data_IF_774076178541
#
_entry.id   IF_774076178541
#
_cell.length_a   1.000
_cell.length_b   1.000
_cell.length_c   1.000
_cell.angle_alpha   90.00
_cell.angle_beta   90.00
_cell.angle_gamma   90.00
#
_symmetry.space_group_name_H-M   'P 1'
#
loop_
_entity.id
_entity.type
_entity.pdbx_description
1 polymer ?
#
# COMPACT_ATOMS: atom_id res chain seq x y z
N UNK A 1 14.30 17.85 43.32
CA UNK A 1 13.78 18.57 42.11
C UNK A 1 14.91 18.96 40.84
N UNK A 2 15.28 17.58 40.38
CA UNK A 2 16.34 17.75 39.45
C UNK A 2 16.46 16.52 38.51
N UNK A 3 14.88 15.20 38.51
CA UNK A 3 15.27 14.53 37.84
C UNK A 3 14.39 14.01 37.09
N UNK A 4 13.69 15.22 36.67
CA UNK A 4 12.13 15.39 35.43
C UNK A 4 12.86 15.90 33.95
N UNK A 5 13.68 17.23 34.14
CA UNK A 5 13.69 17.55 32.55
C UNK A 5 14.66 16.73 32.05
N UNK A 6 16.03 16.31 32.53
CA UNK A 6 16.01 15.01 31.95
C UNK A 6 15.97 13.80 30.89
N UNK A 7 14.39 13.67 31.49
CA UNK A 7 13.72 12.69 30.82
C UNK A 7 12.78 13.20 28.91
N UNK A 8 12.69 14.79 28.93
CA UNK A 8 11.94 15.34 27.78
C UNK A 8 13.18 15.48 26.81
N UNK A 9 14.55 15.85 27.37
CA UNK A 9 15.87 16.34 26.02
C UNK A 9 16.15 14.79 25.54
N UNK A 10 15.59 13.64 25.73
CA UNK A 10 16.21 12.61 24.97
C UNK A 10 15.17 12.28 24.02
N UNK A 11 14.16 12.74 23.69
CA UNK A 11 12.85 12.41 22.77
C UNK A 11 13.59 13.29 21.59
N UNK A 12 14.00 14.48 20.92
CA UNK A 12 14.22 15.67 20.20
C UNK A 12 15.12 14.68 19.57
N UNK A 13 16.27 14.18 20.12
CA UNK A 13 17.53 13.88 19.04
C UNK A 13 17.32 12.07 17.89
N UNK A 14 16.41 12.48 17.28
CA UNK A 14 17.11 11.07 16.20
C UNK A 14 18.06 11.89 15.45
N UNK A 15 18.98 10.85 14.98
CA UNK A 15 19.81 10.86 14.59
C UNK A 15 19.70 11.22 12.85
N UNK A 16 19.55 12.06 12.17
CA UNK A 16 18.87 12.56 10.55
C UNK A 16 18.98 11.23 9.65
N UNK A 17 18.29 10.40 9.39
CA UNK A 17 18.23 9.35 8.33
C UNK A 17 18.77 9.74 6.93
N UNK A 18 19.89 9.08 6.90
CA UNK A 18 20.98 9.25 5.23
C UNK A 18 19.68 8.49 4.22
N UNK A 19 18.99 9.63 3.48
CA UNK A 19 19.05 9.30 2.35
C UNK A 19 20.46 9.16 1.56
N UNK A 20 20.65 8.11 1.34
CA UNK A 20 22.06 7.52 1.26
C UNK A 20 21.60 6.62 -0.48
N UNK A 21 22.63 6.95 -1.63
CA UNK A 21 22.94 6.43 -3.01
C UNK A 21 23.09 4.96 -2.92
N UNK A 22 22.34 4.83 -4.40
CA UNK A 22 22.42 3.31 -4.86
C UNK A 22 23.66 2.46 -4.62
N UNK A 23 23.16 1.36 -4.53
CA UNK A 23 23.93 0.35 -4.57
C UNK A 23 24.31 -0.61 -5.71
N UNK A 24 25.71 -0.57 -6.53
CA UNK A 24 26.11 -1.30 -7.37
C UNK A 24 26.15 -2.97 -6.51
N UNK A 25 25.52 -3.60 -6.79
CA UNK A 25 26.48 -5.19 -6.82
C UNK A 25 25.47 -6.01 -7.54
N UNK A 26 25.25 -6.73 -8.38
CA UNK A 26 24.83 -7.98 -8.79
C UNK A 26 24.46 -8.25 -9.97
N UNK A 27 25.92 -8.07 -11.25
CA UNK A 27 25.42 -8.23 -12.55
C UNK A 27 26.10 -9.75 -12.86
N UNK A 28 24.69 -10.67 -13.31
CA UNK A 28 24.61 -11.87 -13.70
C UNK A 28 23.71 -11.81 -14.83
N UNK A 29 23.85 -11.48 -16.16
CA UNK A 29 23.17 -11.93 -17.21
C UNK A 29 21.87 -11.65 -17.63
N UNK A 30 21.11 -10.52 -18.13
CA UNK A 30 20.62 -9.93 -19.19
C UNK A 30 20.67 -9.38 -20.30
N UNK A 31 20.81 -9.21 -21.53
CA UNK A 31 20.88 -8.39 -22.54
C UNK A 31 20.06 -7.75 -22.22
N UNK A 32 21.06 -6.42 -22.57
CA UNK A 32 20.34 -4.77 -23.10
C UNK A 32 19.65 -3.97 -21.91
N UNK A 33 19.94 -3.41 -21.42
CA UNK A 33 19.85 -1.38 -21.25
C UNK A 33 21.03 -1.00 -20.63
N UNK A 34 21.56 -0.09 -21.44
CA UNK A 34 22.71 1.30 -20.66
C UNK A 34 22.40 1.29 -19.72
N UNK A 35 23.91 1.18 -18.72
CA UNK A 35 23.94 1.92 -17.65
C UNK A 35 23.12 3.07 -17.22
N UNK A 36 22.36 3.52 -17.09
CA UNK A 36 21.97 4.94 -16.11
C UNK A 36 20.77 4.56 -15.38
N UNK A 37 20.82 3.75 -14.37
CA UNK A 37 19.83 3.46 -13.71
C UNK A 37 18.63 4.32 -12.90
N UNK A 38 18.18 4.18 -13.29
CA UNK A 38 16.58 5.05 -12.87
C UNK A 38 16.66 5.55 -11.32
N UNK A 39 17.58 6.47 -10.69
CA UNK A 39 17.67 7.04 -9.55
C UNK A 39 16.28 6.97 -8.43
N UNK A 40 14.99 7.11 -9.09
CA UNK A 40 13.72 7.44 -8.10
C UNK A 40 13.24 6.26 -8.76
N UNK A 41 13.86 5.06 -9.15
CA UNK A 41 13.20 3.98 -8.96
C UNK A 41 14.20 2.81 -7.61
N UNK A 42 13.50 2.05 -7.28
CA UNK A 42 14.21 1.35 -5.99
C UNK A 42 13.49 -0.44 -6.21
N UNK A 43 14.11 -1.65 -6.07
CA UNK A 43 13.49 -1.86 -5.99
C UNK A 43 14.34 -3.56 -5.24
N UNK A 44 13.74 -4.81 -4.96
CA UNK A 44 14.20 -6.16 -4.50
C UNK A 44 13.69 -6.87 -5.30
N UNK A 45 14.92 -7.74 -5.98
CA UNK A 45 14.38 -8.78 -7.06
C UNK A 45 13.66 -9.71 -6.62
N UNK A 46 14.14 -10.92 -5.74
CA UNK A 46 13.56 -12.11 -5.18
C UNK A 46 14.21 -11.83 -3.76
N UNK A 47 13.13 -11.88 -2.84
CA UNK A 47 13.17 -12.40 -1.19
C UNK A 47 12.39 -13.30 -1.07
N UNK A 48 12.80 -14.20 0.40
CA UNK A 48 11.55 -15.45 0.47
C UNK A 48 10.75 -14.78 1.45
N UNK A 49 9.87 -15.64 1.84
CA UNK A 49 8.94 -15.77 2.71
C UNK A 49 7.75 -16.90 3.20
N UNK A 50 7.14 -17.08 3.82
CA UNK A 50 6.58 -18.27 4.39
C UNK A 50 5.58 -19.55 3.54
N UNK A 51 5.52 -18.79 1.84
CA UNK A 51 4.93 -19.18 1.26
C UNK A 51 5.45 -19.54 -0.20
N UNK A 52 6.88 -18.96 -0.33
CA UNK A 52 7.29 -19.20 -1.53
C UNK A 52 8.46 -17.70 -1.98
N UNK A 53 8.57 -16.77 -2.97
CA UNK A 53 8.87 -15.60 -2.92
C UNK A 53 8.28 -14.85 -3.05
N UNK A 54 9.13 -13.44 -2.99
CA UNK A 54 8.70 -12.15 -3.37
C UNK A 54 9.46 -11.50 -3.99
N UNK A 55 8.79 -10.33 -5.44
CA UNK A 55 10.08 -9.60 -5.93
C UNK A 55 9.03 -8.10 -5.32
N UNK A 56 9.77 -6.68 -5.36
CA UNK A 56 9.35 -5.43 -4.66
C UNK A 56 9.67 -4.89 -5.85
N UNK A 57 8.96 -3.50 -6.26
CA UNK A 57 9.34 -2.45 -7.01
C UNK A 57 8.56 -0.93 -6.40
N UNK A 58 9.31 0.01 -6.42
CA UNK A 58 8.56 1.39 -6.18
C UNK A 58 8.97 2.28 -6.96
N UNK A 59 8.59 3.02 -7.74
CA UNK A 59 8.70 4.20 -8.46
C UNK A 59 8.43 5.78 -8.36
N UNK A 60 9.23 6.96 -8.14
CA UNK A 60 9.02 7.92 -7.57
C UNK A 60 8.34 8.89 -8.58
N UNK A 61 7.29 9.55 -8.78
CA UNK A 61 7.08 10.89 -9.83
C UNK A 61 6.44 12.00 -8.84
N UNK A 62 6.38 12.07 -7.65
CA UNK A 62 5.84 12.75 -6.85
C UNK A 62 7.24 14.12 -6.40
N UNK A 63 6.90 14.60 -5.80
CA UNK A 63 8.07 16.04 -5.74
C UNK A 63 8.94 14.86 -4.35
N UNK A 64 8.06 14.79 -3.54
CA UNK A 64 7.71 13.82 -2.01
C UNK A 64 7.39 12.62 -2.55
N UNK A 65 7.64 11.88 -2.16
CA UNK A 65 7.20 10.31 -2.24
C UNK A 65 5.91 10.20 -1.97
N UNK A 66 4.78 9.88 -1.91
CA UNK A 66 3.24 9.99 -0.97
C UNK A 66 3.14 8.39 -1.20
N UNK A 67 3.43 7.34 -1.70
CA UNK A 67 4.04 5.79 -1.68
C UNK A 67 4.49 5.26 -0.80
N UNK A 68 4.16 5.14 0.24
CA UNK A 68 4.99 3.95 1.28
C UNK A 68 4.26 2.66 0.86
N UNK A 69 5.27 1.56 1.28
CA UNK A 69 4.89 0.49 1.19
C UNK A 69 6.30 -0.78 2.39
N UNK A 70 5.69 -1.93 2.66
CA UNK A 70 5.99 -3.18 3.03
C UNK A 70 6.01 -4.10 3.44
N UNK A 71 6.77 -5.10 3.21
CA UNK A 71 6.85 -6.98 3.11
C UNK A 71 7.25 -6.93 4.82
N UNK A 72 6.70 -7.60 5.35
CA UNK A 72 6.71 -8.38 6.90
C UNK A 72 6.48 -10.12 6.43
N UNK A 73 7.72 -10.97 7.05
CA UNK A 73 7.83 -11.89 6.54
C UNK A 73 7.98 -12.86 7.68
N UNK A 74 7.35 -13.80 8.43
CA UNK A 74 7.31 -14.50 9.43
C UNK A 74 7.73 -16.22 9.40
N UNK A 75 7.64 -17.09 10.21
CA UNK A 75 7.54 -18.91 10.26
C UNK A 75 6.08 -18.74 8.91
N UNK A 76 4.94 -18.78 9.55
CA UNK A 76 3.86 -18.84 9.06
C UNK A 76 2.90 -17.73 8.31
N UNK A 77 3.86 -16.86 8.25
CA UNK A 77 2.88 -15.76 8.07
C UNK A 77 3.72 -14.77 6.74
N UNK A 78 2.94 -14.13 6.05
CA UNK A 78 3.49 -13.10 4.91
C UNK A 78 2.30 -11.76 4.87
N UNK A 79 2.64 -10.53 5.72
CA UNK A 79 2.17 -9.16 5.59
C UNK A 79 2.47 -8.36 4.26
N UNK A 80 1.73 -7.92 3.59
CA UNK A 80 2.06 -7.00 2.54
C UNK A 80 0.97 -5.93 3.10
N UNK A 81 2.02 -4.53 3.02
CA UNK A 81 1.33 -3.23 2.63
C UNK A 81 1.78 -2.48 1.69
N UNK A 82 0.39 -2.15 1.09
CA UNK A 82 0.60 -0.88 -0.22
C UNK A 82 -0.01 0.40 0.92
N UNK A 83 0.69 1.65 0.22
CA UNK A 83 -0.29 2.93 1.18
C UNK A 83 0.32 3.60 -0.30
N UNK A 84 -0.90 3.96 -0.74
CA UNK A 84 -0.93 5.35 -2.08
C UNK A 84 -1.14 6.42 -0.90
N UNK A 85 -0.27 7.15 -0.65
CA UNK A 85 -0.37 8.31 0.23
C UNK A 85 -1.02 9.68 -0.89
N UNK A 86 -1.80 10.91 -0.37
CA UNK A 86 -2.22 12.38 -1.30
C UNK A 86 -2.16 13.16 -0.04
N UNK A 87 -1.79 14.25 -1.12
CA UNK A 87 -2.40 15.77 0.43
C UNK A 87 -0.35 15.74 1.37
N UNK A 88 0.55 14.68 1.17
CA UNK A 88 1.43 14.82 1.81
C UNK A 88 1.70 13.19 2.03
N UNK A 89 3.18 12.70 2.23
CA UNK A 89 3.30 11.80 2.93
C UNK A 89 3.19 11.27 4.03
N UNK A 90 2.59 12.09 5.27
CA UNK A 90 2.46 11.93 6.67
C UNK A 90 1.10 10.93 7.08
N UNK A 91 0.40 10.55 6.01
CA UNK A 91 -0.58 9.42 6.57
C UNK A 91 -0.07 7.64 5.82
N UNK A 92 0.34 8.06 4.48
CA UNK A 92 1.33 6.68 3.96
C UNK A 92 2.37 6.19 5.34
N UNK A 93 3.09 6.97 5.57
CA UNK A 93 4.26 6.78 6.66
C UNK A 93 3.40 6.44 7.94
N UNK A 94 2.62 7.06 8.51
CA UNK A 94 1.88 6.87 9.50
C UNK A 94 1.49 5.06 9.75
N UNK A 95 0.74 4.89 8.41
CA UNK A 95 0.30 3.48 8.17
C UNK A 95 1.29 2.42 8.14
N UNK A 96 2.55 2.82 6.94
CA UNK A 96 3.34 2.05 7.72
C UNK A 96 4.51 1.76 8.72
N UNK A 97 4.29 2.88 9.67
CA UNK A 97 4.85 2.94 10.61
C UNK A 97 4.05 2.09 12.01
N UNK A 98 3.02 1.93 11.78
CA UNK A 98 1.48 1.25 12.94
C UNK A 98 0.80 0.54 12.56
N UNK A 99 0.33 -0.07 11.54
CA UNK A 99 -0.48 -0.77 10.79
C UNK A 99 -0.39 -2.00 11.49
N UNK A 100 1.22 -2.79 10.84
CA UNK A 100 1.39 -3.79 11.51
C UNK A 100 1.71 -3.76 12.75
N UNK A 101 2.05 -3.03 13.26
CA UNK A 101 2.06 -3.21 14.91
C UNK A 101 0.96 -3.54 15.48
N UNK A 102 -0.13 -2.94 15.20
CA UNK A 102 -1.53 -2.62 15.78
C UNK A 102 -1.98 -4.42 14.91
N UNK A 103 -1.86 -4.97 13.73
CA UNK A 103 -1.89 -5.66 13.53
C UNK A 103 -1.55 -6.83 14.27
N UNK A 104 -0.27 -6.89 14.60
CA UNK A 104 0.05 -7.82 16.12
C UNK A 104 -0.47 -8.00 16.79
N UNK A 105 -0.48 -6.52 17.55
CA UNK A 105 -1.44 -6.47 18.86
C UNK A 105 -2.61 -7.27 19.07
N UNK A 106 -3.35 -7.11 18.01
CA UNK A 106 -4.63 -7.47 17.96
C UNK A 106 -4.69 -8.87 18.20
N UNK A 107 -4.10 -9.46 17.11
CA UNK A 107 -3.69 -10.86 16.74
C UNK A 107 -2.72 -11.75 18.11
N UNK A 108 -2.20 -10.79 19.19
CA UNK A 108 -1.56 -11.66 20.20
C UNK A 108 -2.46 -12.11 20.97
N UNK A 109 -3.49 -10.89 21.38
CA UNK A 109 -4.47 -11.03 21.86
C UNK A 109 -5.81 -12.11 21.67
N UNK A 110 -6.21 -12.33 20.56
CA UNK A 110 -6.69 -13.57 20.25
C UNK A 110 -5.80 -14.77 19.68
N UNK A 111 -5.08 -14.60 19.55
CA UNK A 111 -4.11 -15.98 19.47
C UNK A 111 -4.06 -16.19 17.71
N UNK A 112 -4.91 -15.12 17.17
CA UNK A 112 -4.86 -15.69 15.30
C UNK A 112 -4.72 -14.41 14.42
N UNK A 113 -4.92 -14.31 13.15
CA UNK A 113 -5.26 -13.30 12.20
C UNK A 113 -6.29 -13.71 11.72
N UNK A 114 -7.33 -12.78 11.87
CA UNK A 114 -8.75 -13.14 10.98
C UNK A 114 -9.25 -11.44 10.29
N UNK A 115 -10.19 -11.65 9.65
CA UNK A 115 -11.07 -10.70 9.19
C UNK A 115 -11.58 -9.84 9.94
N UNK A 116 -11.49 -9.62 11.15
CA UNK A 116 -11.99 -8.95 12.26
C UNK A 116 -10.62 -8.21 12.95
N UNK A 117 -10.13 -9.11 13.19
CA UNK A 117 -8.48 -8.46 13.58
C UNK A 117 -7.78 -7.33 12.44
N UNK A 118 -7.89 -7.62 11.33
CA UNK A 118 -7.37 -6.86 10.07
C UNK A 118 -8.11 -5.30 9.88
N UNK A 119 -9.23 -6.11 10.21
CA UNK A 119 -10.40 -4.23 10.47
C UNK A 119 -9.83 -3.88 11.62
N UNK A 120 -9.67 -4.01 13.02
CA UNK A 120 -9.78 -3.88 14.13
C UNK A 120 -8.12 -3.34 14.05
N UNK A 121 -7.38 -3.42 13.37
CA UNK A 121 -6.00 -2.62 13.27
C UNK A 121 -6.42 -1.39 12.46
N UNK A 122 -6.69 -1.54 11.33
CA UNK A 122 -6.89 -0.68 10.38
C UNK A 122 -7.53 0.07 11.31
N UNK A 123 -8.82 0.06 11.97
CA UNK A 123 -9.54 1.50 12.86
C UNK A 123 -8.56 1.90 13.94
N UNK A 124 -7.50 1.13 14.40
CA UNK A 124 -6.62 1.19 15.81
C UNK A 124 -5.62 2.23 14.62
N UNK A 125 -5.04 2.18 13.55
CA UNK A 125 -3.95 3.04 12.87
C UNK A 125 -4.77 4.63 12.09
N UNK A 126 -6.34 4.53 12.00
CA UNK A 126 -6.92 5.30 11.63
C UNK A 126 -6.80 6.28 12.92
N UNK A 127 -7.50 5.80 14.10
CA UNK A 127 -7.40 6.61 15.42
C UNK A 127 -6.33 7.37 15.85
N UNK A 128 -5.37 6.51 15.69
CA UNK A 128 -3.99 6.88 15.92
C UNK A 128 -3.86 8.21 15.19
N UNK A 129 -3.73 8.00 13.79
CA UNK A 129 -3.59 8.96 13.02
C UNK A 129 -4.53 10.41 12.92
N UNK A 130 -5.55 10.39 13.19
CA UNK A 130 -6.89 11.60 13.60
C UNK A 130 -5.95 12.11 15.59
N UNK A 131 -5.64 11.17 15.73
CA UNK A 131 -5.40 11.55 17.34
C UNK A 131 -3.82 12.42 16.78
N UNK A 132 -2.73 12.50 15.92
CA UNK A 132 -2.10 12.62 15.92
C UNK A 132 -2.61 14.48 14.55
N UNK A 133 -3.60 14.25 13.91
CA UNK A 133 -4.13 15.32 13.16
C UNK A 133 -4.65 16.43 14.22
N UNK A 134 -5.40 15.91 15.40
CA UNK A 134 -5.81 16.63 16.69
C UNK A 134 -4.67 17.40 17.02
N UNK A 135 -3.53 16.48 17.53
CA UNK A 135 -1.89 17.22 17.81
C UNK A 135 -1.39 18.65 17.54
N UNK A 136 -1.56 18.19 16.09
CA UNK A 136 -0.97 18.92 15.03
C UNK A 136 -1.71 19.91 13.98
N UNK A 137 -2.35 19.80 14.13
CA UNK A 137 -3.72 20.77 12.62
C UNK A 137 -3.40 22.28 13.62
N UNK A 138 -3.39 22.60 14.98
CA UNK A 138 -3.15 23.98 15.02
C UNK A 138 -1.90 24.89 14.70
N UNK A 139 -0.63 23.78 13.89
CA UNK A 139 0.22 24.79 14.00
C UNK A 139 0.56 24.12 12.27
N UNK A 140 0.29 22.77 11.78
CA UNK A 140 0.26 22.37 10.57
C UNK A 140 -1.45 22.13 10.15
N UNK A 141 -2.03 22.99 9.87
CA UNK A 141 -3.40 22.88 9.69
C UNK A 141 -3.45 21.44 8.35
N UNK A 142 -3.14 21.59 7.11
CA UNK A 142 -2.79 20.93 6.30
C UNK A 142 -3.01 19.34 6.83
N UNK A 143 -2.36 18.99 7.75
CA UNK A 143 -2.22 17.52 8.12
C UNK A 143 -3.64 16.86 7.99
N UNK A 144 -4.56 17.70 7.87
CA UNK A 144 -6.22 17.42 8.54
C UNK A 144 -6.54 17.31 7.06
N UNK A 145 -6.20 17.48 5.73
CA UNK A 145 -6.17 17.20 4.32
C UNK A 145 -5.29 16.03 3.77
N UNK A 146 -4.37 15.33 4.53
CA UNK A 146 -3.29 14.23 4.62
C UNK A 146 -4.23 13.19 4.65
N UNK A 147 -4.15 12.18 3.09
CA UNK A 147 -4.84 10.87 3.47
C UNK A 147 -3.97 10.10 2.67
N UNK A 148 -4.37 8.68 3.17
CA UNK A 148 -3.79 7.65 2.47
C UNK A 148 -4.78 6.59 2.03
N UNK A 149 -4.76 6.30 0.45
CA UNK A 149 -5.16 4.49 0.35
C UNK A 149 -4.67 3.48 1.19
N UNK A 150 -5.13 2.16 1.53
CA UNK A 150 -4.70 1.59 2.41
C UNK A 150 -4.78 0.03 1.62
N UNK A 151 -3.82 -0.53 0.89
CA UNK A 151 -4.14 -2.18 0.66
C UNK A 151 -3.11 -2.98 1.10
N UNK A 152 -3.96 -3.95 2.03
CA UNK A 152 -3.38 -5.02 3.18
C UNK A 152 -3.08 -6.37 2.96
N UNK A 153 -2.71 -7.05 2.47
CA UNK A 153 -2.45 -8.59 2.28
C UNK A 153 -2.02 -8.94 3.63
N UNK A 154 -2.57 -10.57 4.45
CA UNK A 154 -1.76 -11.25 5.23
C UNK A 154 -2.59 -12.69 4.40
N UNK A 155 -1.02 -13.57 4.44
CA UNK A 155 -1.38 -14.74 3.95
C UNK A 155 -1.14 -15.78 5.19
N UNK A 156 -1.92 -16.14 6.37
CA UNK A 156 -1.69 -16.97 7.15
C UNK A 156 -2.36 -18.51 7.00
N UNK A 157 -1.30 -19.14 7.54
CA UNK A 157 -1.76 -20.35 7.52
C UNK A 157 -2.38 -21.18 6.21
N UNK A 158 -2.02 -20.88 5.50
CA UNK A 158 -2.72 -21.29 3.75
C UNK A 158 -3.90 -20.09 3.29
N UNK A 159 -4.47 -19.43 4.21
CA UNK A 159 -5.36 -18.12 4.11
C UNK A 159 -4.70 -17.14 3.83
N UNK A 160 -5.31 -16.56 2.79
CA UNK A 160 -5.34 -14.87 2.73
C UNK A 160 -6.15 -14.31 3.19
N UNK A 161 -6.22 -13.12 3.71
CA UNK A 161 -7.31 -12.10 3.91
C UNK A 161 -6.31 -10.68 3.04
N UNK A 162 -7.34 -9.70 2.71
CA UNK A 162 -6.90 -9.06 1.96
C UNK A 162 -7.95 -7.77 2.65
N UNK A 163 -7.67 -6.34 3.48
CA UNK A 163 -8.12 -5.25 3.55
C UNK A 163 -7.64 -4.01 2.58
N UNK A 164 -8.66 -3.44 1.79
CA UNK A 164 -8.66 -2.61 0.54
C UNK A 164 -9.89 -0.86 1.22
N UNK A 165 -8.77 0.24 1.20
CA UNK A 165 -9.52 1.35 1.37
C UNK A 165 -8.48 2.22 0.32
N UNK A 166 -9.86 2.71 -0.72
CA UNK A 166 -8.85 3.32 -2.00
C UNK A 166 -8.74 2.38 -2.27
N UNK A 167 -8.00 2.83 -3.71
CA UNK A 167 -8.24 2.61 -5.78
C UNK A 167 -6.84 1.54 -5.86
N UNK A 168 -5.99 1.65 -4.53
CA UNK A 168 -4.99 0.47 -4.92
C UNK A 168 -5.97 -1.19 -4.99
N UNK A 169 -5.37 -2.21 -5.24
CA UNK A 169 -5.67 -3.32 -5.59
C UNK A 169 -4.91 -4.12 -5.76
N UNK A 170 -5.29 -5.68 -5.52
CA UNK A 170 -4.96 -7.22 -5.23
C UNK A 170 -5.27 -8.03 -6.29
N UNK A 171 -4.69 -8.21 -6.73
CA UNK A 171 -4.89 -9.41 -8.42
C UNK A 171 -4.40 -10.48 -8.32
N UNK A 172 -4.96 -11.89 -8.07
CA UNK A 172 -4.31 -12.99 -8.03
C UNK A 172 -4.20 -13.62 -9.71
N UNK A 173 -3.28 -14.15 -9.87
CA UNK A 173 -3.22 -15.06 -10.86
C UNK A 173 -2.70 -16.53 -10.77
N UNK A 174 -4.28 -17.12 -11.05
CA UNK A 174 -4.68 -18.51 -11.16
C UNK A 174 -4.62 -19.27 -12.70
N UNK A 175 -3.81 -20.51 -12.31
CA UNK A 175 -3.73 -21.25 -13.39
C UNK A 175 -5.00 -21.23 -13.85
N UNK A 176 -6.03 -21.57 -14.61
CA UNK A 176 -7.38 -21.45 -15.42
C UNK A 176 -7.00 -23.07 -16.22
N UNK A 177 -8.37 -23.45 -16.73
CA UNK A 177 -8.75 -25.21 -17.52
C UNK A 177 -7.67 -24.89 -18.37
N UNK A 178 -7.79 -24.52 -19.31
CA UNK A 178 -6.82 -24.09 -20.45
C UNK A 178 -5.13 -24.38 -20.10
N UNK A 179 -4.62 -24.34 -19.22
CA UNK A 179 -3.35 -23.87 -18.47
C UNK A 179 -2.90 -22.30 -18.65
N UNK A 180 -3.76 -21.74 -19.26
CA UNK A 180 -3.46 -20.14 -19.25
C UNK A 180 -3.64 -19.44 -17.97
N UNK A 181 -3.29 -18.59 -17.54
CA UNK A 181 -3.55 -18.15 -16.36
C UNK A 181 -4.47 -16.81 -16.26
N UNK A 182 -5.21 -16.72 -15.48
CA UNK A 182 -6.07 -15.88 -15.26
C UNK A 182 -5.95 -15.08 -14.59
N UNK A 183 -6.25 -13.62 -14.75
CA UNK A 183 -6.50 -12.59 -13.55
C UNK A 183 -7.77 -12.65 -12.89
N UNK A 184 -7.52 -12.68 -11.63
CA UNK A 184 -9.36 -12.58 -10.28
C UNK A 184 -8.66 -11.53 -9.58
N UNK A 185 -9.44 -10.24 -9.92
CA UNK A 185 -8.97 -9.23 -9.01
C UNK A 185 -10.18 -9.63 -7.42
N UNK A 186 -9.73 -9.23 -6.49
CA UNK A 186 -9.76 -9.87 -4.98
C UNK A 186 -10.12 -8.44 -4.57
N UNK A 187 -9.83 -7.38 -4.89
CA UNK A 187 -10.84 -6.19 -3.89
C UNK A 187 -10.97 -5.41 -4.79
N UNK A 188 -12.76 -4.46 -4.25
CA UNK A 188 -12.88 -3.39 -5.09
C UNK A 188 -12.21 -2.33 -5.17
N UNK A 189 -12.32 -1.48 -6.54
CA UNK A 189 -11.74 -0.34 -5.95
C UNK A 189 -12.63 0.73 -5.60
N UNK A 190 -12.29 1.73 -4.67
CA UNK A 190 -13.46 2.49 -3.88
C UNK A 190 -13.29 4.17 -4.68
N UNK A 191 -12.79 4.32 -5.87
CA UNK A 191 -12.85 5.39 -6.61
C UNK A 191 -14.56 6.19 -7.60
N UNK A 192 -14.48 7.24 -7.27
CA UNK A 192 -15.78 8.29 -7.72
C UNK A 192 -15.72 8.00 -9.08
N UNK A 193 -15.17 6.93 -10.08
CA UNK A 193 -14.62 6.96 -11.28
C UNK A 193 -16.15 5.58 -11.60
N UNK A 194 -16.00 5.12 -10.63
CA UNK A 194 -16.77 3.48 -10.65
C UNK A 194 -18.37 3.86 -10.05
N UNK A 195 -19.16 3.24 -11.32
CA UNK A 195 -20.74 4.20 -10.76
C UNK A 195 -21.62 3.65 -9.44
N UNK A 196 -21.36 2.41 -9.23
CA UNK A 196 -21.70 1.96 -8.07
C UNK A 196 -20.85 2.76 -6.49
N UNK A 197 -19.86 2.98 -6.78
CA UNK A 197 -19.15 3.98 -5.33
C UNK A 197 -20.12 5.71 -5.82
N UNK A 198 -20.16 5.80 -7.13
CA UNK A 198 -21.23 7.14 -7.20
C UNK A 198 -22.87 7.16 -6.71
N UNK A 199 -23.30 5.76 -6.47
CA UNK A 199 -24.60 5.24 -5.85
C UNK A 199 -24.58 5.32 -4.72
N UNK A 200 -23.48 4.51 -4.41
CA UNK A 200 -23.22 4.26 -2.65
C UNK A 200 -23.16 5.45 -1.74
N UNK A 201 -22.85 6.62 -2.77
CA UNK A 201 -22.26 8.02 -1.89
C UNK A 201 -23.45 9.06 -2.18
N UNK A 202 -24.05 8.83 -3.35
CA UNK A 202 -25.56 9.26 -3.27
C UNK A 202 -26.53 9.02 -2.57
N UNK A 203 -26.89 8.02 -1.98
CA UNK A 203 -27.45 6.99 -1.00
C UNK A 203 -27.54 7.42 0.14
N UNK A 204 -26.13 7.53 0.26
CA UNK A 204 -25.41 8.04 2.39
C UNK A 204 -25.83 9.58 2.15
N UNK A 205 -26.03 10.20 0.95
CA UNK A 205 -26.20 11.59 1.01
C UNK A 205 -27.17 12.05 -0.07
N UNK A 206 -28.58 11.88 0.36
CA UNK A 206 -29.78 12.05 0.14
C UNK A 206 -30.08 13.50 -0.74
N UNK A 207 -29.41 14.31 0.74
CA UNK A 207 -29.54 15.68 0.40
C UNK A 207 -28.30 16.69 0.16
N UNK A 208 -26.84 15.69 -0.29
CA UNK A 208 -26.07 16.79 -0.68
C UNK A 208 -25.71 16.35 -2.27
N UNK A 209 -26.60 17.21 -3.34
CA UNK A 209 -26.50 17.30 -4.51
C UNK A 209 -25.36 17.58 -4.99
N UNK A 210 -24.28 17.92 -4.19
CA UNK A 210 -23.03 18.10 -4.55
C UNK A 210 -21.72 17.17 -4.11
N UNK A 211 -22.58 16.04 -3.33
CA UNK A 211 -21.88 15.32 -3.04
C UNK A 211 -20.56 14.32 -3.85
N UNK A 212 -20.37 13.98 -5.58
CA UNK A 212 -19.86 13.65 -6.27
C UNK A 212 -20.08 14.67 -7.47
N UNK A 213 -19.41 14.89 -8.35
CA UNK A 213 -19.47 15.81 -9.23
C UNK A 213 -18.53 16.23 -10.49
N UNK A 214 -18.75 15.87 -11.18
CA UNK A 214 -17.35 15.57 -12.07
C UNK A 214 -17.08 16.72 -12.79
N UNK A 215 -15.58 17.52 -12.76
CA UNK A 215 -14.78 18.49 -12.61
C UNK A 215 -13.57 18.01 -13.44
N UNK A 216 -13.25 18.68 -14.50
CA UNK A 216 -12.20 18.29 -15.51
C UNK A 216 -12.61 16.94 -15.81
N UNK A 217 -13.70 16.33 -16.44
CA UNK A 217 -13.86 15.16 -16.70
C UNK A 217 -13.58 13.58 -16.07
N UNK A 218 -13.26 13.99 -14.91
CA UNK A 218 -13.14 13.22 -13.59
C UNK A 218 -13.98 13.36 -12.47
N UNK A 219 -14.77 12.01 -12.10
CA UNK A 219 -15.91 12.26 -10.84
C UNK A 219 -14.75 12.73 -9.55
N UNK A 220 -15.24 13.26 -8.76
CA UNK A 220 -15.11 13.33 -7.68
C UNK A 220 -15.60 13.89 -6.07
N UNK A 221 -15.26 13.63 -5.29
CA UNK A 221 -16.34 13.71 -3.86
C UNK A 221 -16.17 14.88 -3.48
N UNK A 222 -17.62 15.87 -3.54
CA UNK A 222 -17.32 17.14 -3.27
C UNK A 222 -16.36 18.07 -3.89
N UNK A 223 -16.15 17.76 -5.38
CA UNK A 223 -15.59 18.38 -6.20
C UNK A 223 -13.70 18.12 -5.95
N UNK A 224 -13.19 17.61 -5.09
CA UNK A 224 -12.21 17.37 -4.27
C UNK A 224 -11.31 16.47 -4.62
N UNK A 225 -11.96 14.78 -4.24
CA UNK A 225 -11.17 14.10 -4.57
C UNK A 225 -11.86 12.55 -4.66
N UNK A 226 -10.96 11.50 -5.72
CA UNK A 226 -11.70 10.85 -6.01
C UNK A 226 -11.87 9.32 -5.23
N UNK A 227 -10.96 9.26 -4.47
CA UNK A 227 -11.58 7.83 -3.29
C UNK A 227 -12.38 8.49 -2.40
N UNK A 228 -13.34 7.27 -2.05
CA UNK A 228 -14.21 7.37 -1.39
C UNK A 228 -13.76 6.74 0.52
N UNK A 229 -12.74 6.04 0.15
CA UNK A 229 -11.97 5.40 1.54
C UNK A 229 -10.74 5.67 1.60
N UNK A 230 -10.46 5.65 3.14
CA UNK A 230 -9.26 6.28 3.22
C UNK A 230 -8.21 5.93 4.46
N UNK A 231 -7.65 6.18 5.17
CA UNK A 231 -6.96 6.63 6.50
C UNK A 231 -6.82 8.15 6.42
N UNK A 232 -6.80 8.89 6.95
CA UNK A 232 -6.49 10.11 7.46
C UNK A 232 -7.65 11.15 6.56
N UNK A 233 -7.54 12.07 5.85
CA UNK A 233 -8.49 12.65 5.61
C UNK A 233 -10.04 13.21 5.84
N UNK A 234 -9.05 13.73 7.63
CA UNK A 234 -9.45 14.28 8.82
C UNK A 234 -10.92 15.51 8.26
N UNK A 235 -10.61 16.32 7.31
CA UNK A 235 -11.14 17.24 7.39
C UNK A 235 -12.27 16.92 6.23
N UNK A 236 -12.37 15.74 5.66
CA UNK A 236 -13.72 14.98 5.20
C UNK A 236 -14.57 14.33 5.68
N UNK A 237 -14.33 13.96 6.89
CA UNK A 237 -14.38 12.94 8.10
C UNK A 237 -15.18 13.78 9.18
N UNK A 238 -14.62 14.84 9.79
CA UNK A 238 -15.37 15.63 10.74
C UNK A 238 -14.98 16.98 10.33
N UNK A 239 -16.20 17.85 10.82
CA UNK A 239 -16.26 19.17 10.54
C UNK A 239 -15.37 19.86 11.23
N UNK A 240 -14.72 19.23 13.02
CA UNK A 240 -14.02 20.07 13.74
C UNK A 240 -12.34 20.24 13.16
N UNK A 241 -12.03 19.74 11.93
CA UNK A 241 -11.24 19.77 10.94
C UNK A 241 -11.24 20.19 9.78
N UNK A 242 -11.88 21.11 9.51
CA UNK A 242 -12.16 21.54 8.62
C UNK A 242 -11.58 23.13 8.22
N UNK A 243 -10.69 23.00 6.92
CA UNK A 243 -9.77 23.72 6.36
C UNK A 243 -10.28 25.22 6.32
N UNK A 244 -9.58 25.88 6.74
CA UNK A 244 -9.39 27.72 5.80
C UNK A 244 -10.24 27.74 4.64
N UNK A 245 -10.90 28.54 4.09
CA UNK A 245 -10.86 28.86 2.58
C UNK A 245 -9.69 29.77 1.83
N UNK A 246 -8.28 29.60 2.58
CA UNK A 246 -6.89 30.18 2.18
C UNK A 246 -6.28 29.09 1.59
N UNK A 247 -7.00 27.93 1.91
CA UNK A 247 -6.27 26.34 1.12
C UNK A 247 -7.46 26.05 0.09
N UNK A 248 -7.46 26.68 -1.13
CA UNK A 248 -8.00 26.47 -2.19
C UNK A 248 -8.30 25.57 -2.48
N UNK A 249 -7.24 23.99 -2.58
CA UNK A 249 -7.24 22.83 -3.36
C UNK A 249 -7.97 21.87 -2.09
N UNK A 250 -8.28 22.45 -0.77
CA UNK A 250 -9.22 21.49 -0.09
C UNK A 250 -10.33 22.09 0.54
N UNK A 251 -10.61 23.11 -0.55
CA UNK A 251 -11.87 24.25 0.74
C UNK A 251 -12.97 23.40 0.14
N UNK A 252 -13.88 23.36 1.13
CA UNK A 252 -15.44 22.97 1.34
C UNK A 252 -16.07 23.92 1.45
N UNK A 253 -16.94 24.51 0.23
CA UNK A 253 -18.28 25.41 0.01
C UNK A 253 -18.92 25.55 1.60
N UNK A 254 -19.41 24.83 2.15
CA UNK A 254 -19.92 24.57 2.89
C UNK A 254 -19.61 23.35 3.65
N UNK A 255 -19.34 23.37 5.26
CA UNK A 255 -19.21 22.10 6.03
C UNK A 255 -19.94 20.86 5.78
N UNK A 256 -19.20 19.85 6.02
CA UNK A 256 -19.86 18.49 6.12
C UNK A 256 -20.76 18.31 7.01
N UNK A 257 -21.25 17.80 6.92
CA UNK A 257 -23.07 17.61 7.84
C UNK A 257 -22.60 15.81 8.66
N UNK A 258 -22.23 15.27 7.95
CA UNK A 258 -21.61 13.60 8.20
C UNK A 258 -20.28 13.26 6.78
N UNK A 259 -19.39 12.17 7.70
CA UNK A 259 -18.09 11.91 6.80
C UNK A 259 -19.00 11.48 5.74
N UNK A 260 -18.03 12.10 4.26
CA UNK A 260 -18.22 11.92 3.18
C UNK A 260 -17.14 11.02 2.92
N UNK A 261 -16.17 10.57 3.12
CA UNK A 261 -15.09 9.83 3.05
C UNK A 261 -15.04 8.34 4.80
N UNK A 262 -15.00 7.19 4.87
CA UNK A 262 -14.96 6.01 5.30
C UNK A 262 -13.37 6.27 5.79
N UNK A 263 -13.34 5.12 6.86
CA UNK A 263 -11.89 4.15 6.62
C UNK A 263 -12.23 3.03 7.19
N UNK A 264 -13.28 2.70 6.50
CA UNK A 264 -14.11 1.42 6.74
C UNK A 264 -13.63 0.42 5.61
N UNK A 265 -12.38 -0.96 5.79
CA UNK A 265 -11.82 -1.96 4.76
C UNK A 265 -12.95 -2.24 4.20
N UNK A 266 -13.25 -2.40 2.95
CA UNK A 266 -13.94 -4.02 2.20
C UNK A 266 -12.80 -4.67 2.41
N UNK A 267 -13.23 -6.10 2.97
CA UNK A 267 -12.23 -7.34 3.48
C UNK A 267 -12.79 -8.55 2.59
N UNK A 268 -11.54 -9.08 1.78
CA UNK A 268 -11.87 -10.51 1.16
C UNK A 268 -10.92 -11.46 1.69
N UNK A 269 -11.29 -12.60 1.85
CA UNK A 269 -10.73 -14.05 2.47
C UNK A 269 -10.70 -14.80 1.47
N UNK A 270 -9.96 -15.78 1.68
CA UNK A 270 -9.21 -17.34 0.87
C UNK A 270 -8.56 -17.61 1.30
N UNK A 271 -9.10 -19.52 1.14
CA UNK A 271 -8.19 -20.16 1.24
C UNK A 271 -7.62 -20.44 -0.34
N UNK A 272 -6.08 -20.21 0.28
CA UNK A 272 -5.41 -20.51 -1.31
C UNK A 272 -4.99 -21.82 -1.72
N UNK A 273 -5.66 -21.76 -3.08
CA UNK A 273 -5.75 -23.23 -3.95
C UNK A 273 -4.79 -23.31 -4.48
N UNK A 274 -4.14 -24.98 -4.75
CA UNK A 274 -3.52 -25.37 -5.79
C UNK A 274 -2.79 -24.93 -6.96
N UNK A 275 -4.56 -23.87 -7.35
CA UNK A 275 -3.83 -23.37 -8.73
C UNK A 275 -3.94 -21.64 -8.96
N UNK A 276 -3.85 -21.30 -7.59
CA UNK A 276 -3.15 -19.98 -7.22
C UNK A 276 -1.80 -19.96 -7.01
N UNK A 277 -0.97 -19.06 -8.35
CA UNK A 277 0.11 -18.83 -8.61
C UNK A 277 0.95 -17.93 -7.96
N UNK A 278 0.41 -16.52 -8.15
CA UNK A 278 0.80 -15.32 -7.00
C UNK A 278 -0.16 -14.54 -6.93
N UNK A 279 -0.10 -13.42 -6.45
CA UNK A 279 -0.86 -11.94 -5.95
C UNK A 279 0.32 -10.76 -6.17
N UNK A 280 -0.35 -10.29 -7.23
CA UNK A 280 0.36 -8.88 -7.06
C UNK A 280 -1.10 -7.75 -6.07
N UNK A 281 0.21 -7.04 -5.55
CA UNK A 281 -0.70 -5.58 -4.67
C UNK A 281 -0.23 -4.89 -5.46
N UNK A 282 -0.67 -3.63 -5.70
CA UNK A 282 -0.23 -2.71 -6.24
C UNK A 282 -1.17 -1.17 -5.86
N UNK A 283 -0.27 -0.11 -6.12
CA UNK A 283 -1.10 1.05 -5.87
C UNK A 283 -1.57 1.32 -7.62
N UNK A 284 -2.61 2.75 -7.35
CA UNK A 284 -3.52 2.88 -8.36
C UNK A 284 -2.42 3.32 -9.73
N UNK A 285 -1.04 3.42 -9.48
CA UNK A 285 -0.11 3.95 -10.36
C UNK A 285 0.21 2.98 -11.33
N UNK A 286 0.06 1.71 -10.93
CA UNK A 286 -0.13 0.39 -11.80
C UNK A 286 -1.30 0.42 -12.62
N UNK A 287 -2.52 0.45 -12.10
CA UNK A 287 -3.26 0.04 -12.83
C UNK A 287 -4.29 0.90 -13.62
N UNK A 288 -3.63 1.92 -13.47
CA UNK A 288 -3.93 3.17 -14.94
C UNK A 288 -3.54 2.99 -15.83
N UNK A 289 -2.19 2.02 -16.03
CA UNK A 289 -1.46 1.93 -16.93
C UNK A 289 -1.59 0.30 -17.81
N UNK A 290 -1.60 -0.29 -16.84
CA UNK A 290 -2.42 -1.85 -16.86
C UNK A 290 -3.49 -2.43 -16.52
N UNK A 291 -3.96 -3.45 -17.41
CA UNK A 291 -5.24 -3.90 -17.34
C UNK A 291 -4.56 -5.18 -16.29
N UNK A 292 -5.68 -5.63 -15.50
CA UNK A 292 -5.24 -6.89 -14.29
C UNK A 292 -4.76 -8.20 -15.41
N UNK A 293 -5.31 -8.22 -16.48
CA UNK A 293 -4.87 -9.86 -17.38
C UNK A 293 -3.63 -9.20 -18.02
N UNK A 294 -3.24 -8.14 -18.18
CA UNK A 294 -1.68 -8.03 -18.86
C UNK A 294 -0.74 -7.89 -17.62
N UNK A 295 -1.07 -7.60 -16.55
CA UNK A 295 0.03 -7.40 -15.57
C UNK A 295 0.16 -8.91 -15.00
N UNK A 296 -0.99 -10.09 -14.99
CA UNK A 296 -0.65 -11.03 -14.35
C UNK A 296 -0.27 -12.14 -15.75
N UNK A 297 -0.31 -11.69 -16.75
CA UNK A 297 0.55 -12.46 -17.90
C UNK A 297 1.91 -11.86 -18.00
N UNK A 298 2.33 -10.42 -17.86
CA UNK A 298 3.51 -10.37 -17.41
C UNK A 298 4.38 -11.10 -16.43
N UNK A 299 3.43 -11.12 -14.59
CA UNK A 299 4.11 -12.35 -14.00
C UNK A 299 4.61 -13.83 -15.08
N UNK A 300 3.55 -14.22 -15.22
CA UNK A 300 3.23 -15.45 -15.79
C UNK A 300 4.34 -15.83 -16.72
N UNK A 301 5.02 -15.00 -17.65
CA UNK A 301 5.52 -14.95 -18.73
C UNK A 301 7.21 -14.93 -18.71
N UNK A 302 7.45 -14.38 -18.04
CA UNK A 302 8.65 -13.57 -17.31
C UNK A 302 9.05 -14.35 -16.40
N UNK A 303 10.67 -14.32 -15.69
CA UNK A 303 11.48 -14.76 -14.79
C UNK A 303 11.22 -14.22 -13.22
N UNK A 304 10.79 -15.07 -12.30
CA UNK A 304 10.66 -14.54 -11.03
C UNK A 304 11.40 -12.98 -10.61
N UNK A 305 12.73 -13.46 -11.03
CA UNK A 305 13.71 -12.28 -10.61
C UNK A 305 13.05 -10.81 -11.00
N UNK A 306 12.97 -9.73 -10.29
CA UNK A 306 12.95 -8.42 -11.07
C UNK A 306 11.37 -8.18 -11.52
N UNK A 307 10.77 -8.88 -11.50
CA UNK A 307 9.50 -9.27 -12.50
C UNK A 307 8.52 -8.19 -11.61
N UNK A 308 8.59 -7.36 -10.50
CA UNK A 308 8.00 -6.17 -9.94
C UNK A 308 8.36 -4.75 -10.14
N UNK A 309 10.05 -5.04 -11.09
CA UNK A 309 10.72 -4.23 -11.64
C UNK A 309 10.27 -3.64 -13.16
N UNK A 310 9.98 -5.42 -13.56
CA UNK A 310 9.12 -5.64 -15.40
C UNK A 310 7.70 -4.70 -15.18
N UNK A 311 6.86 -5.14 -14.22
CA UNK A 311 6.13 -4.63 -14.08
C UNK A 311 5.88 -3.11 -14.25
N UNK A 312 6.80 -2.02 -13.26
CA UNK A 312 6.89 -1.15 -13.14
C UNK A 312 7.29 -0.16 -14.47
N UNK A 313 8.17 -0.68 -14.98
CA UNK A 313 8.68 -0.63 -16.50
C UNK A 313 8.04 -1.20 -17.70
N UNK A 314 7.18 -1.77 -17.62
CA UNK A 314 5.48 -1.99 -18.68
C UNK A 314 4.41 -0.88 -18.03
N UNK A 315 4.23 -0.35 -16.93
CA UNK A 315 3.72 0.65 -16.17
C UNK A 315 4.10 2.06 -17.33
N UNK A 316 5.42 2.31 -17.04
CA UNK A 316 6.23 3.83 -17.44
C UNK A 316 5.85 3.59 -18.85
N UNK A 317 6.17 2.67 -19.52
CA UNK A 317 5.97 2.34 -21.17
C UNK A 317 4.77 2.89 -21.56
N UNK A 318 3.63 2.50 -20.70
CA UNK A 318 2.52 3.21 -21.13
C UNK A 318 2.28 4.34 -21.07
N UNK A 319 2.86 4.68 -19.84
CA UNK A 319 2.80 6.49 -19.38
C UNK A 319 3.23 7.26 -20.62
N UNK A 320 4.59 6.76 -20.96
CA UNK A 320 5.73 7.66 -21.92
C UNK A 320 4.86 7.97 -23.29
N UNK A 321 4.25 6.52 -23.82
CA UNK A 321 3.54 6.36 -25.21
C UNK A 321 2.01 7.16 -24.90
N UNK A 322 1.33 7.40 -24.27
CA UNK A 322 0.14 8.01 -24.01
C UNK A 322 0.52 9.64 -24.00
N UNK A 323 1.75 9.88 -23.82
CA UNK A 323 2.60 11.48 -24.06
C UNK A 323 3.29 11.65 -24.66
N UNK A 324 3.02 10.85 -25.46
CA UNK A 324 3.99 10.58 -27.40
C UNK A 324 5.56 10.75 -26.24
N UNK A 325 6.24 10.42 -25.61
CA UNK A 325 7.69 10.20 -24.92
C UNK A 325 7.91 8.85 -24.99
N UNK A 326 9.46 9.08 -25.64
CA UNK A 326 10.01 7.86 -25.17
C UNK A 326 10.48 7.43 -23.76
N UNK A 327 10.62 6.13 -23.08
CA UNK A 327 10.50 5.32 -21.89
C UNK A 327 12.02 6.10 -21.26
N UNK A 328 13.20 6.35 -22.26
CA UNK A 328 14.36 6.37 -21.93
C UNK A 328 14.24 7.98 -21.88
N UNK A 329 13.40 8.86 -22.08
CA UNK A 329 13.22 10.43 -22.06
C UNK A 329 12.11 10.26 -20.77
N UNK A 330 11.45 9.86 -20.34
CA UNK A 330 10.85 9.59 -19.41
C UNK A 330 11.64 9.75 -17.65
N UNK A 331 12.90 8.24 -18.14
CA UNK A 331 13.42 7.96 -16.76
C UNK A 331 14.03 9.52 -16.65
N UNK A 332 14.93 10.45 -17.10
CA UNK A 332 15.72 11.84 -17.06
C UNK A 332 14.63 12.79 -16.84
N UNK A 333 13.48 12.44 -16.49
CA UNK A 333 12.37 13.92 -15.79
C UNK A 333 12.49 13.66 -14.69
N UNK A 334 12.70 14.81 -14.37
CA UNK A 334 13.43 15.11 -12.39
C UNK A 334 11.63 14.43 -11.65
N UNK A 335 11.54 14.51 -10.95
CA UNK A 335 10.57 14.22 -9.68
C UNK A 335 9.91 15.20 -9.68
N UNK A 336 7.90 15.36 -9.59
CA UNK A 336 7.68 16.73 -9.50
C UNK A 336 6.79 16.78 -10.46
N UNK A 337 7.99 16.88 -11.98
CA UNK A 337 7.33 16.94 -13.37
C UNK A 337 6.96 15.73 -14.07
N UNK A 338 7.96 14.73 -13.39
CA UNK A 338 7.46 13.16 -13.64
C UNK A 338 6.05 12.53 -13.41
N UNK A 339 5.25 13.25 -12.78
CA UNK A 339 4.00 13.84 -11.76
C UNK A 339 3.20 13.72 -13.23
N UNK A 340 3.35 14.55 -14.18
CA UNK A 340 2.55 15.29 -15.27
C UNK A 340 1.88 14.24 -16.13
N UNK A 341 3.03 12.60 -16.01
CA UNK A 341 2.92 11.34 -17.01
C UNK A 341 2.56 10.62 -15.89
N UNK A 342 2.86 9.96 -15.19
CA UNK A 342 2.63 9.17 -14.20
C UNK A 342 2.07 9.39 -12.69
N UNK A 343 1.28 8.37 -12.00
CA UNK A 343 1.55 8.83 -10.46
C UNK A 343 3.22 7.43 -9.65
N UNK A 344 3.28 8.07 -8.72
CA UNK A 344 4.25 6.86 -7.82
C UNK A 344 3.55 5.36 -8.02
N UNK A 345 4.58 4.73 -8.28
CA UNK A 345 3.98 3.30 -8.55
C UNK A 345 4.25 2.47 -7.44
N UNK A 346 4.13 1.65 -6.87
CA UNK A 346 4.18 0.19 -5.99
C UNK A 346 3.83 -0.95 -5.92
N UNK A 347 4.36 -1.81 -6.41
CA UNK A 347 4.29 -2.89 -6.53
C UNK A 347 4.71 -4.41 -5.80
N UNK A 348 4.14 -5.19 -5.44
CA UNK A 348 4.68 -6.55 -4.43
C UNK A 348 3.83 -7.52 -5.28
N UNK A 349 4.99 -8.39 -5.92
CA UNK A 349 4.27 -9.76 -6.27
C UNK A 349 4.65 -10.72 -5.68
N UNK A 350 3.69 -11.76 -4.76
CA UNK A 350 4.15 -12.64 -4.22
C UNK A 350 3.46 -13.93 -4.45
N UNK A 351 4.49 -14.86 -4.46
CA UNK A 351 4.56 -15.92 -5.29
C UNK A 351 3.89 -17.31 -4.28
N UNK A 352 3.23 -17.91 -4.79
CA UNK A 352 2.48 -18.71 -4.07
C UNK A 352 3.05 -20.53 -4.30
N UNK A 353 4.06 -21.20 -3.54
CA UNK A 353 4.94 -22.65 -3.80
C UNK A 353 3.71 -23.16 -2.46
N UNK A 354 3.05 -23.91 -3.43
CA UNK A 354 1.83 -24.86 -2.69
C UNK A 354 3.02 -26.00 -2.17
N UNK A 355 3.96 -26.32 -2.64
CA UNK A 355 5.17 -27.43 -2.06
C UNK A 355 5.53 -27.37 -0.78
N UNK A 356 5.49 -25.80 -0.62
CA UNK A 356 5.96 -25.49 1.08
C UNK A 356 4.63 -24.62 1.88
N UNK A 357 3.85 -24.85 1.58
CA UNK A 357 2.55 -25.05 2.64
C UNK A 357 2.30 -26.44 3.46
N UNK A 358 2.90 -26.24 4.50
CA UNK A 358 2.47 -26.96 5.69
C UNK A 358 4.25 -27.88 5.80
N UNK A 359 5.04 -27.27 5.38
CA UNK A 359 6.89 -27.86 5.31
C UNK A 359 7.28 -26.61 6.35
N UNK A 360 7.77 -26.92 7.34
CA UNK A 360 8.41 -26.26 8.44
C UNK A 360 9.95 -26.01 7.91
N UNK A 361 9.96 -25.74 6.76
CA UNK A 361 11.55 -24.33 6.01
C UNK A 361 11.78 -23.30 6.98
N UNK A 362 13.11 -23.67 7.43
CA UNK A 362 13.24 -22.10 8.16
C UNK A 362 13.51 -20.82 7.27
N UNK A 363 11.89 -19.93 6.92
CA UNK A 363 12.23 -19.01 6.10
C UNK A 363 12.80 -17.47 7.63
N UNK A 364 13.56 -16.66 6.60
CA UNK A 364 14.18 -15.54 7.40
C UNK A 364 13.08 -14.68 8.00
N UNK A 365 13.06 -14.22 8.66
CA UNK A 365 12.34 -13.16 9.69
C UNK A 365 12.48 -11.68 9.02
N UNK A 366 11.80 -11.51 8.13
CA UNK A 366 12.26 -10.54 7.14
C UNK A 366 11.30 -8.67 6.99
N UNK A 367 11.78 -7.94 7.33
CA UNK A 367 11.27 -6.69 6.97
C UNK A 367 11.66 -6.04 6.04
N UNK A 368 11.02 -5.77 4.98
CA UNK A 368 11.35 -5.20 3.97
C UNK A 368 10.31 -3.81 3.80
N UNK A 369 11.06 -2.66 3.02
CA UNK A 369 10.36 -1.29 3.31
C UNK A 369 10.57 -0.59 1.75
N UNK A 370 9.70 -0.04 1.18
CA UNK A 370 9.86 0.92 -0.48
C UNK A 370 11.31 1.79 0.40
N UNK A 371 12.18 1.78 -0.69
CA UNK A 371 13.13 3.03 -0.49
C UNK A 371 13.99 2.99 0.64
N UNK A 372 13.74 1.65 1.66
CA UNK A 372 14.86 1.26 2.58
C UNK A 372 15.69 0.37 2.51
N UNK A 373 16.74 0.00 2.26
CA UNK A 373 17.78 -0.62 1.90
C UNK A 373 18.17 -1.87 3.14
N UNK A 374 17.66 -0.97 4.49
CA UNK A 374 17.78 -2.09 5.34
C UNK A 374 16.71 -2.92 5.48
N UNK A 375 16.96 -3.85 5.55
CA UNK A 375 16.40 -4.99 5.90
C UNK A 375 16.28 -5.27 7.31
N UNK A 376 15.49 -5.43 8.48
CA UNK A 376 15.10 -5.82 9.57
C UNK A 376 14.74 -6.70 10.00
N UNK A 377 15.14 -7.47 11.30
CA UNK A 377 14.20 -8.40 11.95
C UNK A 377 12.43 -8.12 11.43
N UNK A 378 12.03 -9.12 11.16
CA UNK A 378 10.14 -8.84 11.46
C UNK A 378 9.61 -9.18 12.86
N UNK A 379 8.59 -8.53 13.25
CA UNK A 379 7.90 -8.37 14.33
C UNK A 379 7.10 -9.97 14.79
N UNK A 380 7.08 -10.82 13.55
CA UNK A 380 5.93 -11.62 13.28
C UNK A 380 6.19 -12.93 14.63
N UNK A 381 6.82 -12.73 15.83
CA UNK A 381 7.48 -13.87 16.67
C UNK A 381 6.29 -13.91 17.12
N UNK A 382 4.67 -14.31 17.27
CA UNK A 382 4.18 -14.54 18.37
C UNK A 382 3.75 -16.14 18.78
N UNK A 383 3.70 -16.94 17.50
CA UNK A 383 3.29 -18.06 17.49
C UNK A 383 4.05 -19.27 18.46
N UNK A 384 5.74 -18.83 18.64
CA UNK A 384 6.21 -20.05 18.94
C UNK A 384 5.70 -20.39 20.13
N UNK A 385 5.22 -19.69 21.06
CA UNK A 385 5.36 -20.33 22.61
C UNK A 385 3.66 -21.04 22.67
N UNK A 386 2.43 -20.84 21.76
CA UNK A 386 1.47 -21.09 21.68
C UNK A 386 1.40 -22.34 21.17
N UNK A 387 1.94 -23.27 20.03
CA UNK A 387 2.05 -24.72 19.95
C UNK A 387 2.56 -25.52 20.49
N UNK A 388 3.79 -24.60 21.62
CA UNK A 388 4.23 -25.71 22.93
C UNK A 388 3.48 -25.96 23.86
N UNK A 389 2.27 -25.35 24.04
CA UNK A 389 1.26 -25.88 24.97
C UNK A 389 0.08 -26.40 24.61
N UNK A 390 0.28 -26.69 23.27
CA UNK A 390 -0.73 -27.44 22.34
C UNK A 390 -0.29 -28.82 22.33
N UNK A 391 1.19 -29.25 22.47
CA UNK A 391 1.85 -30.71 22.32
C UNK A 391 2.29 -31.35 23.71
N UNK A 392 1.93 -30.51 24.89
CA UNK A 392 2.03 -31.18 25.98
C UNK A 392 0.76 -31.71 26.78
N UNK A 393 -0.38 -32.08 26.31
CA UNK A 393 -1.54 -32.37 26.58
C UNK A 393 -1.66 -33.49 25.91
N UNK A 394 -0.69 -34.38 24.92
CA UNK A 394 -0.76 -35.91 24.48
C UNK A 394 0.11 -36.80 25.10
#
# INVERSE_FOLDING_TARGET
MLSWLTRIAMACWRPGRQYARMSKDDILNDDDDSTTGDSLLWSRDLEKHSFGEFSFAVVQANEVIEDHSQVESGRDATFIGVYDGHGGPDASRFISDHLFLNLMRHARERGTISEEILRSAVSSTEDGFLTLVRRSCGIKPLIAAVGSCCLVGVIWRGTLFVANLGDSRAVIGSLGRSNKIVAEQLTSDHNASMEEVRQELKSLHPDDSHIVVMKHGVWRIKGIIQVSRSIGDAYLKRPEFSLDPSFPRFHLPEPIRRPVLTSEPSIYSRVLRPNDKFVIFASDGLWEHLTNQEAVEIVSKNPRAGIARRLVRAALNMAARKRVMRYDDLKKVDRGVRRFFHDDITVVVIFIDHELLGNSTSVPELSVRGFMDTVGPSNFNFLQGVDANARSII
#
